data_IF_747479848628
#
_entry.id   IF_747479848628
#
_cell.length_a   1.000
_cell.length_b   1.000
_cell.length_c   1.000
_cell.angle_alpha   90.00
_cell.angle_beta   90.00
_cell.angle_gamma   90.00
#
_symmetry.space_group_name_H-M   'P 1'
#
loop_
_entity.id
_entity.type
_entity.pdbx_description
1 polymer ?
#
# COMPACT_ATOMS: atom_id res chain seq x y z
N UNK A 1 -12.13 21.43 4.11
CA UNK A 1 -10.70 22.01 4.48
C UNK A 1 -9.83 21.25 5.45
N UNK A 2 -8.96 20.92 5.28
CA UNK A 2 -8.06 20.05 6.16
C UNK A 2 -7.55 20.77 6.78
N UNK A 3 -6.83 20.47 8.29
CA UNK A 3 -5.95 21.91 8.71
C UNK A 3 -4.23 21.09 8.95
N UNK A 4 -3.65 22.01 9.51
CA UNK A 4 -2.28 21.19 9.54
C UNK A 4 -2.38 20.57 11.13
N UNK A 5 -1.36 19.30 11.03
CA UNK A 5 -1.40 18.55 12.47
C UNK A 5 -1.21 18.93 13.31
N UNK A 6 -0.21 20.27 13.45
CA UNK A 6 -0.30 21.53 14.89
C UNK A 6 -1.67 22.20 14.96
N UNK A 7 -2.41 22.45 14.02
CA UNK A 7 -3.95 23.27 14.20
C UNK A 7 -4.39 22.16 15.05
N UNK A 8 -4.57 20.55 14.12
CA UNK A 8 -5.48 19.79 15.00
C UNK A 8 -4.72 19.33 16.28
N UNK A 9 -3.22 19.40 16.99
CA UNK A 9 -3.06 19.22 18.12
C UNK A 9 -4.00 20.14 18.86
N UNK A 10 -3.68 21.73 18.42
CA UNK A 10 -4.27 22.58 19.44
C UNK A 10 -5.89 22.90 19.40
N UNK A 11 -6.26 22.44 18.73
CA UNK A 11 -7.97 22.29 18.56
C UNK A 11 -8.51 20.63 19.50
N UNK A 12 -7.60 19.87 18.99
CA UNK A 12 -8.14 18.55 19.19
C UNK A 12 -7.31 17.64 20.38
N UNK A 13 -6.39 18.34 20.94
CA UNK A 13 -5.72 17.29 22.18
C UNK A 13 -5.03 17.78 23.03
N UNK A 14 -4.61 19.19 22.87
CA UNK A 14 -3.70 20.16 23.67
C UNK A 14 -4.61 20.51 25.15
N UNK A 15 -3.65 20.29 26.06
CA UNK A 15 -4.71 20.33 27.58
C UNK A 15 -5.50 18.88 27.86
N UNK A 16 -5.41 17.86 26.87
CA UNK A 16 -6.16 16.95 26.97
C UNK A 16 -5.93 15.71 28.03
N UNK A 17 -6.35 14.94 28.71
CA UNK A 17 -5.71 13.83 29.23
C UNK A 17 -5.16 12.53 28.26
N UNK A 18 -4.28 11.42 28.81
CA UNK A 18 -4.01 10.69 28.56
C UNK A 18 -4.86 10.05 27.78
N UNK A 19 -6.29 9.52 28.33
CA UNK A 19 -7.23 8.83 27.98
C UNK A 19 -8.06 9.13 27.01
N UNK A 20 -7.98 10.76 27.08
CA UNK A 20 -9.16 11.25 25.90
C UNK A 20 -8.30 11.02 24.68
N UNK A 21 -6.71 11.51 24.59
CA UNK A 21 -5.71 11.40 23.69
C UNK A 21 -5.78 10.01 22.70
N UNK A 22 -5.86 8.78 23.75
CA UNK A 22 -6.67 7.56 23.22
C UNK A 22 -7.71 7.47 22.58
N UNK A 23 -8.74 7.95 23.00
CA UNK A 23 -9.89 7.74 22.32
C UNK A 23 -9.77 8.80 20.40
N UNK A 24 -9.19 10.00 20.52
CA UNK A 24 -8.83 10.67 19.61
C UNK A 24 -7.84 9.81 18.52
N UNK A 25 -6.75 8.95 19.51
CA UNK A 25 -5.87 7.92 18.37
C UNK A 25 -6.85 6.93 17.58
N UNK A 26 -8.29 6.37 18.31
CA UNK A 26 -8.73 5.48 18.41
C UNK A 26 -9.47 5.40 17.02
N UNK A 27 -9.97 7.19 16.90
CA UNK A 27 -11.38 7.21 16.06
C UNK A 27 -10.18 7.75 14.93
N UNK A 28 -9.11 8.00 15.14
CA UNK A 28 -8.42 8.54 13.55
C UNK A 28 -7.75 7.08 13.19
N UNK A 29 -7.42 6.04 13.81
CA UNK A 29 -7.92 4.59 13.26
C UNK A 29 -8.65 4.28 12.38
N UNK A 30 -10.06 4.26 13.11
CA UNK A 30 -11.40 3.73 12.42
C UNK A 30 -11.46 4.97 11.34
N UNK A 31 -11.40 5.93 11.34
CA UNK A 31 -11.55 7.04 10.21
C UNK A 31 -10.29 6.81 9.10
N UNK A 32 -9.40 6.36 8.95
CA UNK A 32 -8.39 5.91 8.32
C UNK A 32 -8.76 4.52 7.79
N UNK A 33 -9.19 3.43 8.26
CA UNK A 33 -9.61 2.20 7.91
C UNK A 33 -11.10 2.24 7.27
N UNK A 34 -11.64 3.37 7.29
CA UNK A 34 -13.00 3.75 6.22
C UNK A 34 -12.72 4.42 5.17
N UNK A 35 -11.66 4.89 5.17
CA UNK A 35 -11.36 6.11 3.78
C UNK A 35 -10.36 4.88 3.20
N UNK A 36 -9.92 4.00 3.57
CA UNK A 36 -9.57 2.76 2.78
C UNK A 36 -10.12 2.06 2.22
N UNK A 37 -11.59 1.57 2.90
CA UNK A 37 -12.16 0.90 2.55
C UNK A 37 -13.37 1.68 1.43
N UNK A 38 -13.49 2.81 1.67
CA UNK A 38 -14.29 3.63 0.65
C UNK A 38 -13.00 3.78 -0.71
N UNK A 39 -12.20 3.68 -0.68
CA UNK A 39 -11.07 4.11 -1.78
C UNK A 39 -10.43 2.73 -2.42
N UNK A 40 -11.26 1.12 -1.61
CA UNK A 40 -10.94 0.00 -2.05
C UNK A 40 -12.24 -0.57 -2.82
N UNK A 41 -13.47 0.20 -3.04
CA UNK A 41 -14.93 -0.59 -2.86
C UNK A 41 -14.45 -0.38 -4.50
N UNK A 42 -15.01 -1.39 -5.81
CA UNK A 42 -15.48 -1.28 -6.84
C UNK A 42 -15.80 0.07 -7.78
N UNK A 43 -16.70 0.05 -6.72
CA UNK A 43 -17.36 1.65 -7.60
C UNK A 43 -16.64 2.89 -7.30
N UNK A 44 -15.40 2.71 -6.53
CA UNK A 44 -14.60 4.07 -6.20
C UNK A 44 -14.70 5.09 -6.91
N UNK A 45 -14.18 5.01 -8.53
CA UNK A 45 -14.04 5.53 -9.32
C UNK A 45 -15.10 5.95 -10.24
N UNK A 46 -16.29 5.43 -9.79
CA UNK A 46 -17.13 5.81 -10.46
C UNK A 46 -18.16 6.90 -9.41
N UNK A 47 -17.44 7.44 -8.62
CA UNK A 47 -17.99 8.51 -7.68
C UNK A 47 -17.60 9.53 -7.81
N UNK A 48 -18.38 10.65 -7.47
CA UNK A 48 -18.34 12.24 -7.85
C UNK A 48 -17.16 12.65 -7.32
N UNK A 49 -15.97 13.17 -8.03
CA UNK A 49 -15.13 13.82 -7.02
C UNK A 49 -15.49 14.76 -6.33
N UNK A 50 -15.53 14.30 -4.44
CA UNK A 50 -15.29 15.35 -3.08
C UNK A 50 -14.26 15.79 -3.19
N UNK A 51 -14.58 16.95 -2.66
CA UNK A 51 -13.11 17.87 -1.90
C UNK A 51 -13.39 18.00 -0.71
N UNK A 52 -11.96 17.66 -0.04
CA UNK A 52 -11.32 17.29 -0.11
C UNK A 52 -10.98 15.42 -1.06
N UNK A 53 -10.24 15.00 -1.76
CA UNK A 53 -10.01 13.77 -1.80
C UNK A 53 -9.99 12.50 -1.03
N UNK A 54 -10.56 11.82 -1.00
CA UNK A 54 -9.94 10.78 -0.14
C UNK A 54 -8.76 10.42 0.20
N UNK A 55 -7.48 9.94 -0.74
CA UNK A 55 -6.52 9.97 -0.90
C UNK A 55 -5.08 11.58 0.12
N UNK A 56 -6.49 12.52 0.15
CA UNK A 56 -5.75 13.49 0.36
C UNK A 56 -6.51 13.72 1.83
N UNK A 57 -7.51 12.78 2.14
CA UNK A 57 -8.14 13.13 3.74
C UNK A 57 -7.24 11.65 4.55
N UNK A 58 -6.97 10.05 4.22
CA UNK A 58 -6.22 9.83 4.12
C UNK A 58 -4.75 10.09 5.00
N UNK A 59 -4.16 10.99 3.70
CA UNK A 59 -2.87 11.33 4.15
C UNK A 59 -2.81 12.29 5.01
N UNK A 60 -3.59 12.98 5.60
CA UNK A 60 -3.90 14.30 6.62
C UNK A 60 -3.95 13.11 7.97
N UNK A 61 -5.19 12.38 7.66
CA UNK A 61 -5.87 11.70 8.96
C UNK A 61 -4.40 10.54 9.45
N UNK A 62 -3.46 10.34 8.61
CA UNK A 62 -1.81 9.60 8.82
C UNK A 62 -1.20 10.55 9.89
N UNK A 63 -0.97 11.80 9.22
CA UNK A 63 -0.14 12.83 9.87
C UNK A 63 -0.99 13.34 11.41
N UNK A 64 -2.52 13.19 11.62
CA UNK A 64 -2.75 13.91 12.60
C UNK A 64 -2.69 12.57 13.57
N UNK A 65 -2.68 11.05 13.11
CA UNK A 65 -2.79 9.97 14.19
C UNK A 65 -1.19 10.07 14.51
N UNK A 66 -0.56 10.87 13.94
CA UNK A 66 1.31 10.62 14.41
C UNK A 66 1.58 11.49 15.67
N UNK A 67 1.20 12.75 15.04
CA UNK A 67 0.57 13.46 16.12
C UNK A 67 0.03 13.20 17.18
N UNK A 68 -1.21 12.70 17.33
CA UNK A 68 -1.63 12.11 18.21
C UNK A 68 -0.94 11.12 19.71
N UNK A 69 0.07 10.16 18.64
CA UNK A 69 0.64 9.48 18.87
C UNK A 69 1.82 9.99 19.93
N UNK A 70 2.02 10.86 19.21
CA UNK A 70 3.42 11.45 20.10
C UNK A 70 2.96 12.44 21.10
N UNK A 71 1.64 12.98 20.76
CA UNK A 71 0.68 14.04 22.30
C UNK A 71 0.36 12.81 23.50
N UNK A 72 0.02 11.54 23.09
CA UNK A 72 -0.27 10.92 23.78
C UNK A 72 1.25 10.38 25.11
N UNK A 73 2.09 10.40 24.40
CA UNK A 73 3.45 9.83 24.52
C UNK A 73 3.97 10.75 26.13
N UNK A 74 3.91 12.40 24.86
CA UNK A 74 3.90 13.50 26.29
C UNK A 74 3.04 13.68 27.51
N UNK A 75 2.09 13.01 27.41
CA UNK A 75 0.81 13.04 28.63
C UNK A 75 1.48 11.60 29.27
N UNK A 76 2.81 11.24 29.18
CA UNK A 76 3.20 10.07 29.89
C UNK A 76 2.27 8.83 29.86
N UNK A 77 1.61 8.54 28.45
CA UNK A 77 1.03 7.14 27.97
C UNK A 77 2.19 6.39 27.61
N UNK A 78 1.94 5.21 26.99
CA UNK A 78 2.87 4.18 26.56
C UNK A 78 1.92 3.46 25.87
N UNK A 79 1.92 4.15 24.34
CA UNK A 79 1.50 3.04 23.10
C UNK A 79 1.99 1.58 23.07
N UNK A 80 1.14 1.24 22.27
CA UNK A 80 0.93 0.14 22.28
C UNK A 80 0.29 -0.11 20.55
N UNK A 81 1.55 -0.80 19.50
CA UNK A 81 0.86 -1.38 18.39
C UNK A 81 -0.30 -2.18 18.59
N UNK A 82 -1.32 -1.80 17.83
CA UNK A 82 -1.98 -3.08 17.07
C UNK A 82 -1.33 -4.40 16.36
N UNK A 83 -1.60 -5.42 16.37
CA UNK A 83 -1.09 -6.72 15.52
C UNK A 83 -0.91 -5.80 14.05
N UNK A 84 -1.89 -5.32 13.63
CA UNK A 84 -2.44 -4.18 12.00
C UNK A 84 -0.75 -3.79 12.09
N UNK A 85 -0.55 -2.93 12.62
CA UNK A 85 0.34 -1.78 12.68
C UNK A 85 1.81 -2.77 13.09
N UNK A 86 1.72 -3.60 14.04
CA UNK A 86 3.34 -4.60 14.29
C UNK A 86 3.62 -4.98 13.00
N UNK A 87 2.52 -5.80 12.13
CA UNK A 87 2.40 -6.48 10.62
C UNK A 87 3.09 -4.97 9.77
N UNK A 88 2.03 -4.19 9.87
CA UNK A 88 3.12 -3.00 9.01
C UNK A 88 4.28 -2.07 9.33
N UNK A 89 4.58 -2.19 10.94
CA UNK A 89 6.34 -1.75 11.09
C UNK A 89 7.18 -2.79 10.53
N UNK A 90 6.85 -4.29 10.82
CA UNK A 90 8.08 -5.03 10.10
C UNK A 90 8.04 -5.55 9.00
N UNK A 91 7.07 -5.17 8.50
CA UNK A 91 7.31 -4.94 6.87
C UNK A 91 8.35 -3.91 6.42
N UNK A 92 7.91 -2.60 6.95
CA UNK A 92 8.79 -1.30 6.88
C UNK A 92 10.62 -1.43 7.04
N UNK A 93 10.50 -1.99 8.35
CA UNK A 93 11.64 -2.40 9.03
C UNK A 93 12.77 -3.22 7.77
N UNK A 94 11.74 -4.42 6.67
CA UNK A 94 12.40 -5.25 6.02
C UNK A 94 12.47 -4.77 4.95
N UNK A 95 11.72 -3.38 4.23
CA UNK A 95 12.19 -2.66 3.00
C UNK A 95 13.69 -2.53 2.46
N UNK A 96 14.52 -2.41 3.21
CA UNK A 96 15.55 -2.35 2.77
C UNK A 96 16.56 -3.27 3.01
N UNK A 97 16.05 -4.68 3.18
CA UNK A 97 16.48 -6.11 2.61
C UNK A 97 15.73 -6.81 1.37
N UNK A 98 14.55 -6.24 0.90
CA UNK A 98 13.97 -6.43 0.03
C UNK A 98 15.43 -6.55 -1.45
N UNK A 99 15.00 -7.50 -2.24
CA UNK A 99 16.25 -8.74 -3.29
C UNK A 99 15.88 -8.62 -4.55
N UNK A 100 14.07 -9.12 -4.27
CA UNK A 100 13.20 -9.34 -5.47
C UNK A 100 11.62 -9.02 -5.62
N UNK A 101 11.19 -8.80 -6.45
CA UNK A 101 9.67 -8.29 -6.02
C UNK A 101 9.34 -8.91 -7.78
N UNK A 102 8.23 -9.75 -7.37
CA UNK A 102 7.34 -10.51 -8.64
C UNK A 102 5.85 -10.00 -8.24
N UNK A 103 5.64 -9.69 -9.14
CA UNK A 103 4.40 -9.14 -9.60
C UNK A 103 3.42 -9.33 -10.54
N UNK A 104 2.52 -9.94 -10.64
CA UNK A 104 1.54 -10.80 -11.49
C UNK A 104 0.20 -10.08 -11.77
N UNK A 105 -0.34 -10.09 -13.11
CA UNK A 105 -1.36 -9.55 -13.01
C UNK A 105 -1.48 -9.76 -14.80
N UNK A 106 -3.34 -9.54 -15.03
CA UNK A 106 -3.79 -10.25 -16.36
C UNK A 106 -5.34 -11.42 -15.75
N UNK A 107 -5.47 -11.73 -17.24
CA UNK A 107 -7.04 -11.71 -16.70
C UNK A 107 -7.07 -13.96 -17.73
N UNK A 108 -7.96 -14.59 -17.62
CA UNK A 108 -7.84 -15.75 -18.22
C UNK A 108 -7.89 -15.47 -19.92
N UNK A 109 -8.55 -14.74 -19.84
CA UNK A 109 -8.42 -14.65 -21.72
C UNK A 109 -7.86 -13.83 -22.28
N UNK A 110 -7.26 -12.86 -21.79
CA UNK A 110 -5.94 -11.54 -22.31
C UNK A 110 -4.54 -12.48 -21.85
N UNK A 111 -4.18 -13.46 -20.83
CA UNK A 111 -2.97 -13.52 -20.13
C UNK A 111 -2.36 -13.14 -19.22
N UNK A 112 -1.73 -13.17 -18.94
CA UNK A 112 -0.64 -12.97 -17.95
C UNK A 112 0.33 -11.79 -18.42
N UNK A 113 0.39 -10.80 -17.47
CA UNK A 113 2.12 -10.16 -17.25
C UNK A 113 2.71 -10.62 -16.08
N UNK A 114 4.02 -11.58 -16.00
CA UNK A 114 4.33 -11.10 -15.13
C UNK A 114 5.68 -10.05 -14.90
N UNK A 115 5.82 -9.27 -13.66
CA UNK A 115 7.06 -8.65 -13.63
C UNK A 115 7.84 -8.86 -12.63
N UNK A 116 9.20 -8.72 -12.79
CA UNK A 116 10.08 -9.04 -11.64
C UNK A 116 11.16 -8.36 -11.75
N UNK A 117 11.10 -7.53 -10.53
CA UNK A 117 12.69 -6.43 -10.23
C UNK A 117 13.29 -7.24 -9.13
N UNK A 118 14.47 -7.23 -9.89
CA UNK A 118 15.80 -7.44 -9.11
C UNK A 118 16.57 -6.42 -8.46
N UNK A 119 16.79 -6.37 -6.87
CA UNK A 119 17.49 -5.28 -6.58
C UNK A 119 18.97 -5.64 -5.77
N UNK A 120 19.98 -5.68 -7.37
CA UNK A 120 21.54 -6.02 -7.10
C UNK A 120 22.08 -4.85 -7.12
N UNK A 121 23.26 -4.82 -6.36
CA UNK A 121 24.33 -4.23 -6.10
C UNK A 121 24.18 -2.28 -6.49
N UNK A 122 23.05 -2.05 -6.07
CA UNK A 122 22.81 -0.83 -6.74
C UNK A 122 21.92 -0.04 -7.38
N UNK A 123 21.69 -1.32 -8.64
CA UNK A 123 21.17 -1.25 -9.60
C UNK A 123 19.48 -1.85 -9.74
N UNK A 124 18.38 -1.51 -10.00
CA UNK A 124 17.59 -2.47 -10.84
C UNK A 124 17.54 -2.93 -11.93
N UNK A 125 16.88 -4.01 -11.73
CA UNK A 125 16.44 -5.02 -13.31
C UNK A 125 15.01 -5.61 -13.45
N UNK A 126 14.30 -5.09 -14.19
CA UNK A 126 12.70 -5.79 -14.16
C UNK A 126 13.27 -6.35 -15.70
N UNK A 127 12.27 -7.43 -15.38
CA UNK A 127 12.21 -8.54 -16.18
C UNK A 127 10.56 -8.69 -16.31
N UNK A 128 10.11 -8.99 -17.88
CA UNK A 128 9.11 -8.66 -18.05
C UNK A 128 8.21 -10.62 -19.06
N UNK A 129 7.74 -10.64 -18.93
CA UNK A 129 6.92 -11.91 -19.43
C UNK A 129 5.40 -12.25 -19.65
N UNK A 130 4.96 -12.32 -20.73
CA UNK A 130 3.62 -12.37 -21.26
C UNK A 130 3.47 -14.04 -21.28
N UNK A 131 1.68 -14.43 -20.46
CA UNK A 131 1.59 -16.22 -20.77
C UNK A 131 1.12 -16.32 -21.98
N UNK A 132 1.26 -15.01 -22.62
CA UNK A 132 0.59 -15.37 -24.46
C UNK A 132 1.21 -14.16 -24.94
N UNK A 133 2.26 -14.59 -25.83
CA UNK A 133 3.03 -14.37 -26.74
C UNK A 133 2.71 -14.16 -27.78
N UNK A 134 2.62 -13.20 -28.37
CA UNK A 134 2.16 -13.13 -30.46
C UNK A 134 3.80 -13.48 -30.94
N UNK A 135 5.05 -13.67 -30.27
CA UNK A 135 6.26 -14.09 -30.86
C UNK A 135 6.84 -14.79 -29.47
N UNK A 136 7.20 -15.82 -30.06
CA UNK A 136 7.94 -16.92 -28.93
C UNK A 136 9.19 -16.26 -29.09
N UNK A 137 9.90 -16.05 -30.09
CA UNK A 137 11.26 -15.43 -29.87
C UNK A 137 11.94 -14.05 -29.37
N UNK A 138 10.55 -13.45 -29.02
CA UNK A 138 10.45 -11.82 -28.07
C UNK A 138 10.88 -12.23 -26.54
N UNK A 139 11.71 -12.57 -25.76
CA UNK A 139 12.15 -12.54 -24.72
C UNK A 139 12.56 -11.01 -24.42
N UNK A 140 11.60 -9.80 -24.80
CA UNK A 140 12.01 -8.19 -24.01
C UNK A 140 12.13 -8.84 -22.56
N UNK A 141 13.45 -8.90 -22.44
CA UNK A 141 14.50 -8.42 -20.95
C UNK A 141 14.50 -7.08 -21.10
N UNK A 142 13.43 -6.41 -21.14
CA UNK A 142 13.61 -4.84 -21.28
C UNK A 142 14.02 -4.17 -19.73
N UNK A 143 15.35 -4.39 -19.86
CA UNK A 143 16.35 -4.35 -18.57
C UNK A 143 16.46 -2.70 -18.34
N UNK A 144 14.94 -1.87 -18.58
CA UNK A 144 15.10 -0.52 -18.05
C UNK A 144 16.02 -0.49 -16.87
N UNK A 145 17.08 0.34 -16.42
CA UNK A 145 17.82 0.67 -15.86
C UNK A 145 17.78 2.21 -15.47
N UNK A 146 16.88 2.83 -14.99
CA UNK A 146 16.31 4.42 -14.34
C UNK A 146 15.72 4.61 -13.30
N UNK A 147 16.00 3.43 -12.53
CA UNK A 147 15.34 4.21 -11.01
C UNK A 147 16.69 3.30 -10.22
N UNK A 148 17.52 4.34 -9.57
CA UNK A 148 18.46 3.73 -8.06
C UNK A 148 17.58 3.51 -7.18
N UNK A 149 17.92 1.89 -6.67
CA UNK A 149 17.34 1.29 -5.70
C UNK A 149 16.85 2.07 -4.88
N UNK A 150 17.82 2.78 -3.84
CA UNK A 150 17.19 4.03 -2.51
C UNK A 150 15.89 4.41 -2.85
N UNK A 151 15.81 5.41 -3.99
CA UNK A 151 15.00 6.03 -4.48
C UNK A 151 13.26 5.06 -5.03
N UNK A 152 13.63 3.81 -5.63
CA UNK A 152 12.72 2.96 -5.35
C UNK A 152 12.46 2.38 -4.23
N UNK A 153 13.10 2.16 -3.48
CA UNK A 153 12.20 1.78 -1.99
C UNK A 153 11.80 2.87 -1.21
N UNK A 154 12.13 3.68 -1.42
CA UNK A 154 11.70 5.03 -0.83
C UNK A 154 10.45 5.23 -1.31
N UNK A 155 9.91 4.98 -2.23
CA UNK A 155 8.70 5.56 -2.79
C UNK A 155 7.47 4.13 -2.44
N UNK A 156 8.38 2.77 -2.53
CA UNK A 156 7.70 1.49 -2.43
C UNK A 156 7.32 1.84 -0.67
N UNK A 157 8.16 2.47 -0.04
CA UNK A 157 7.36 2.83 1.36
C UNK A 157 6.34 3.81 1.84
N UNK A 158 6.57 4.71 1.41
CA UNK A 158 5.04 5.80 0.74
C UNK A 158 3.53 4.84 0.60
N UNK A 159 3.78 4.01 -0.29
CA UNK A 159 2.70 2.87 -0.54
C UNK A 159 2.21 2.40 0.66
N UNK A 160 2.88 2.06 1.93
CA UNK A 160 2.61 1.34 3.10
C UNK A 160 2.30 -0.01 2.90
N UNK A 161 2.57 -0.75 1.86
CA UNK A 161 2.23 -1.87 1.53
C UNK A 161 1.62 -3.06 2.60
N UNK A 162 2.68 -2.85 3.71
CA UNK A 162 2.69 -3.72 5.00
C UNK A 162 1.16 -3.35 5.48
N UNK A 163 0.54 -2.77 5.14
CA UNK A 163 -0.95 -2.75 6.14
C UNK A 163 -1.78 -3.26 4.62
N UNK A 164 -1.09 -3.58 3.56
CA UNK A 164 -2.33 -4.70 2.67
C UNK A 164 -2.66 -5.87 3.43
N UNK A 165 -3.99 -6.40 3.40
CA UNK A 165 -4.79 -7.74 3.55
C UNK A 165 -3.90 -8.67 2.55
N UNK A 166 -3.88 -9.57 3.21
CA UNK A 166 -3.48 -11.06 2.69
C UNK A 166 -4.58 -11.05 1.39
N UNK A 167 -5.77 -11.70 1.32
CA UNK A 167 -6.61 -11.99 -0.09
C UNK A 167 -7.55 -10.63 -0.02
N UNK A 168 -7.93 -10.39 -1.34
CA UNK A 168 -8.56 -9.46 -2.21
C UNK A 168 -9.70 -10.11 -2.93
N UNK A 169 -10.92 -9.90 -2.17
CA UNK A 169 -11.87 -10.31 -3.39
C UNK A 169 -12.89 -9.31 -2.54
N UNK A 170 -14.42 -9.02 -4.11
CA UNK A 170 -15.54 -8.60 -4.10
C UNK A 170 -16.38 -8.87 -3.32
N UNK A 171 -16.28 -10.00 -2.49
CA UNK A 171 -17.07 -10.79 -1.64
C UNK A 171 -17.16 -10.07 -0.20
N UNK A 172 -16.23 -9.48 -0.27
CA UNK A 172 -16.21 -8.31 1.41
C UNK A 172 -17.11 -6.99 1.21
N UNK A 173 -17.64 -6.52 -0.47
CA UNK A 173 -18.71 -5.23 -0.63
C UNK A 173 -20.21 -6.27 -1.06
N UNK A 174 -20.05 -7.72 -0.76
CA UNK A 174 -21.03 -8.48 -0.91
C UNK A 174 -21.39 -8.53 -2.51
N UNK A 175 -20.63 -8.68 -3.78
CA UNK A 175 -20.15 -8.91 -5.03
C UNK A 175 -19.74 -9.76 -5.35
N UNK A 176 -19.82 -10.37 -6.49
CA UNK A 176 -19.23 -11.90 -7.03
C UNK A 176 -19.21 -11.40 -8.39
N UNK A 177 -17.85 -11.61 -9.03
CA UNK A 177 -17.78 -11.51 -10.50
C UNK A 177 -16.82 -12.63 -10.79
N UNK A 178 -17.22 -13.16 -11.68
CA UNK A 178 -16.55 -14.92 -11.75
C UNK A 178 -15.04 -14.62 -12.94
N UNK A 179 -15.72 -13.50 -13.82
CA UNK A 179 -14.39 -12.86 -15.07
C UNK A 179 -13.96 -11.80 -14.40
N UNK A 180 -12.70 -11.39 -15.03
CA UNK A 180 -11.86 -10.44 -14.94
C UNK A 180 -10.31 -10.42 -14.26
N UNK A 181 -9.64 -9.72 -14.08
CA UNK A 181 -8.47 -9.65 -13.58
C UNK A 181 -8.12 -9.94 -12.45
N UNK A 182 -6.91 -10.85 -11.91
CA UNK A 182 -6.38 -11.82 -11.03
C UNK A 182 -5.06 -10.98 -11.02
N UNK A 183 -4.66 -10.87 -9.76
CA UNK A 183 -3.45 -10.26 -9.47
C UNK A 183 -2.42 -11.22 -8.21
N UNK A 184 -1.58 -11.23 -8.36
CA UNK A 184 -0.21 -11.87 -7.31
C UNK A 184 0.72 -10.79 -7.00
N UNK A 185 1.06 -10.49 -6.00
CA UNK A 185 2.24 -9.73 -5.40
C UNK A 185 2.83 -11.09 -4.70
N UNK A 186 4.33 -11.01 -4.37
CA UNK A 186 5.46 -11.66 -3.88
C UNK A 186 6.50 -10.58 -3.63
N UNK A 187 7.09 -10.24 -2.53
CA UNK A 187 7.92 -9.50 -2.00
C UNK A 187 8.89 -10.80 -1.28
N UNK A 188 10.65 -11.15 -2.12
CA UNK A 188 11.55 -11.53 -1.51
C UNK A 188 12.28 -10.45 -0.41
N UNK A 189 13.25 -11.37 0.47
CA UNK A 189 14.37 -10.80 1.70
C UNK A 189 15.29 -11.59 1.18
N UNK A 190 16.83 -10.68 0.85
CA UNK A 190 17.95 -10.81 1.00
C UNK A 190 18.37 -12.10 1.83
N UNK A 191 17.91 -11.75 3.17
CA UNK A 191 18.48 -12.64 4.36
C UNK A 191 17.38 -13.92 4.20
N UNK A 192 16.94 -13.90 3.83
CA UNK A 192 16.19 -15.60 3.34
C UNK A 192 14.74 -15.43 4.40
N UNK A 193 14.16 -14.29 4.85
CA UNK A 193 13.51 -14.30 5.79
C UNK A 193 11.76 -14.46 4.87
N UNK A 194 10.40 -15.09 5.73
CA UNK A 194 9.57 -15.36 4.74
C UNK A 194 8.81 -14.43 3.95
N UNK A 195 8.98 -14.53 2.51
CA UNK A 195 8.34 -13.66 1.44
C UNK A 195 6.64 -13.18 2.03
N UNK A 196 6.80 -11.78 1.50
CA UNK A 196 5.62 -11.27 1.93
C UNK A 196 4.32 -11.89 0.45
N UNK A 197 3.12 -11.86 0.79
CA UNK A 197 2.54 -12.52 -0.42
C UNK A 197 1.01 -11.72 0.01
N UNK A 198 0.40 -11.47 -1.43
CA UNK A 198 -1.10 -11.33 -1.26
C UNK A 198 -1.28 -11.39 -3.07
N UNK A 199 -2.39 -11.66 -2.73
CA UNK A 199 -3.28 -12.02 -4.37
C UNK A 199 -4.67 -11.13 -3.99
N UNK A 200 -5.26 -10.94 -5.21
CA UNK A 200 -6.89 -10.64 -5.18
C UNK A 200 -7.30 -10.82 -6.76
N UNK A 201 -8.29 -10.78 -6.88
CA UNK A 201 -9.68 -11.11 -7.69
C UNK A 201 -10.36 -9.67 -7.98
N UNK A 202 -10.14 -8.97 -9.29
CA UNK A 202 -11.56 -7.42 -9.28
C UNK A 202 -11.30 -7.15 -8.39
N UNK A 203 -10.31 -7.13 -6.98
CA UNK A 203 -10.61 -6.14 -5.85
C UNK A 203 -9.08 -5.89 -5.65
N UNK A 204 -8.80 -4.64 -5.25
CA UNK A 204 -7.53 -4.19 -4.94
C UNK A 204 -7.45 -3.28 -3.71
N UNK A 205 -6.04 -2.88 -3.23
CA UNK A 205 -5.39 -2.08 -1.98
C UNK A 205 -6.04 -0.94 -2.45
N UNK A 206 -6.53 -0.06 -1.62
CA UNK A 206 -6.40 1.49 -1.97
C UNK A 206 -5.46 2.20 -2.46
N UNK A 207 -4.27 1.80 -3.03
CA UNK A 207 -3.41 2.63 -3.29
C UNK A 207 -2.44 1.63 -4.54
N UNK A 208 -3.56 1.22 -5.01
CA UNK A 208 -2.87 -0.07 -6.01
C UNK A 208 -2.48 0.75 -7.34
N UNK A 209 -3.12 1.78 -7.86
CA UNK A 209 -2.88 2.16 -9.16
C UNK A 209 -1.28 2.65 -8.98
N UNK A 210 -0.92 3.75 -7.70
CA UNK A 210 0.11 4.02 -7.36
C UNK A 210 1.28 2.78 -7.60
N UNK A 211 0.94 1.44 -6.58
CA UNK A 211 1.74 0.50 -6.87
C UNK A 211 2.12 0.36 -8.28
N UNK A 212 1.22 0.35 -9.09
CA UNK A 212 1.42 -0.07 -10.68
C UNK A 212 2.09 0.86 -11.69
N UNK A 213 1.81 1.80 -11.20
CA UNK A 213 2.64 3.65 -11.64
C UNK A 213 4.33 2.88 -11.06
N UNK A 214 4.58 2.45 -9.97
CA UNK A 214 6.07 2.73 -9.64
C UNK A 214 6.39 1.31 -10.21
N UNK A 215 5.82 0.14 -10.96
CA UNK A 215 5.97 -0.53 -11.44
C UNK A 215 6.12 -1.01 -13.34
N UNK A 216 5.95 0.40 -13.46
CA UNK A 216 5.85 1.27 -14.96
C UNK A 216 4.74 0.21 -15.36
N UNK A 217 3.74 -0.40 -14.87
CA UNK A 217 2.52 -0.77 -16.17
C UNK A 217 1.47 0.22 -16.39
N UNK A 218 1.49 -0.27 -17.98
CA UNK A 218 0.24 0.82 -18.16
C UNK A 218 -0.96 0.68 -17.71
N UNK A 219 -1.19 1.57 -16.95
CA UNK A 219 -3.02 0.97 -15.80
C UNK A 219 -4.18 1.01 -17.15
#
# INVERSE_FOLDING_TARGET
MMISPESYYEMNLQGKTAEQIMSSIRGLKNEIGHLKNVMEHPDYNSKEDMCPQESTQLWCAREYLKRAKNAFTEAGGVYEPSQAEQKAIMFDERISKIDRIVFIIGSFFGGYETRTIFMNDGNLKISVKHSIETDPDKITEDSFSLYNKEDFLSELRLLHIGEWRHTYSLARFGETVLDGTQWELEIHYSDGSKSFKCYGSNSYPYNFIEFCELLNLDG
#
